data_IF_193279525348
#
_entry.id   IF_193279525348
#
_cell.length_a   1.000
_cell.length_b   1.000
_cell.length_c   1.000
_cell.angle_alpha   90.00
_cell.angle_beta   90.00
_cell.angle_gamma   90.00
#
_symmetry.space_group_name_H-M   'P 1'
#
loop_
_entity.id
_entity.type
_entity.pdbx_description
1 polymer ?
#
# COMPACT_ATOMS: atom_id res chain seq x y z
N UNK A 1 -4.36 3.99 -4.10
CA UNK A 1 -5.30 5.83 -4.11
C UNK A 1 -6.89 5.30 -3.97
N UNK A 2 -7.57 6.11 -3.68
CA UNK A 2 -8.40 6.40 -3.92
C UNK A 2 -9.38 7.96 -3.97
N UNK A 3 -10.38 7.48 -5.41
CA UNK A 3 -10.93 9.06 -6.02
C UNK A 3 -11.99 9.05 -5.75
N UNK A 4 -13.18 10.26 -5.69
CA UNK A 4 -14.43 10.49 -6.09
C UNK A 4 -14.71 11.34 -7.13
N UNK A 5 -15.13 10.34 -8.36
CA UNK A 5 -15.44 11.30 -9.81
C UNK A 5 -17.04 11.73 -9.43
N UNK A 6 -17.29 12.84 -9.66
CA UNK A 6 -18.65 12.99 -9.91
C UNK A 6 -18.94 13.83 -11.22
N UNK A 7 -20.08 13.53 -12.21
CA UNK A 7 -20.57 13.95 -13.13
C UNK A 7 -21.67 14.51 -13.11
N UNK A 8 -21.90 15.75 -12.77
CA UNK A 8 -23.38 16.12 -12.65
C UNK A 8 -24.00 16.77 -13.91
N UNK A 9 -25.41 16.59 -13.99
CA UNK A 9 -25.78 16.80 -15.59
C UNK A 9 -25.38 15.89 -16.37
N UNK A 10 -24.84 14.37 -16.47
CA UNK A 10 -24.33 13.43 -17.37
C UNK A 10 -25.29 12.55 -17.09
N UNK A 11 -25.60 11.53 -18.37
CA UNK A 11 -26.63 10.67 -18.57
C UNK A 11 -25.83 9.29 -18.03
N UNK A 12 -26.73 8.44 -17.63
CA UNK A 12 -25.78 7.29 -16.96
C UNK A 12 -25.00 6.02 -17.87
N UNK A 13 -25.37 6.37 -19.23
CA UNK A 13 -24.72 5.85 -20.42
C UNK A 13 -23.10 6.55 -20.72
N UNK A 14 -22.80 8.25 -20.27
CA UNK A 14 -22.08 8.82 -20.30
C UNK A 14 -20.74 8.93 -19.22
N UNK A 15 -21.69 8.21 -18.20
CA UNK A 15 -20.60 8.16 -16.97
C UNK A 15 -20.17 6.59 -17.31
N UNK A 16 -21.07 5.40 -17.46
CA UNK A 16 -20.42 4.72 -17.99
C UNK A 16 -19.37 4.70 -19.00
N UNK A 17 -19.59 5.40 -19.96
CA UNK A 17 -18.40 4.89 -20.95
C UNK A 17 -16.79 6.00 -20.24
N UNK A 18 -17.57 6.86 -19.23
CA UNK A 18 -16.29 7.96 -18.88
C UNK A 18 -15.80 6.89 -17.63
N UNK A 19 -16.45 6.43 -16.58
CA UNK A 19 -15.76 4.97 -15.72
C UNK A 19 -14.61 4.04 -16.55
N UNK A 20 -15.34 3.89 -17.50
CA UNK A 20 -14.51 2.55 -18.32
C UNK A 20 -13.29 2.86 -19.37
N UNK A 21 -13.42 4.53 -19.36
CA UNK A 21 -12.04 4.86 -20.44
C UNK A 21 -11.40 5.26 -18.92
N UNK A 22 -11.53 6.13 -18.18
CA UNK A 22 -10.80 6.12 -16.66
C UNK A 22 -9.90 4.78 -16.35
N UNK A 23 -10.30 3.71 -16.07
CA UNK A 23 -9.94 2.90 -16.07
C UNK A 23 -9.31 1.94 -16.55
N UNK A 24 -9.25 2.08 -17.86
CA UNK A 24 -8.39 1.69 -19.22
C UNK A 24 -7.05 2.32 -19.04
N UNK A 25 -7.50 3.79 -18.82
CA UNK A 25 -6.32 4.78 -19.01
C UNK A 25 -5.24 4.57 -17.85
N UNK A 26 -6.09 4.26 -16.32
CA UNK A 26 -5.60 4.17 -15.52
C UNK A 26 -4.74 2.38 -15.10
N UNK A 27 -5.12 1.43 -15.99
CA UNK A 27 -4.39 0.38 -16.08
C UNK A 27 -3.38 0.07 -16.93
N UNK A 28 -3.15 1.40 -17.62
CA UNK A 28 -2.14 1.16 -18.42
C UNK A 28 -0.74 1.86 -18.08
N UNK A 29 -1.28 2.65 -16.62
CA UNK A 29 0.00 3.04 -15.47
C UNK A 29 1.05 1.94 -15.45
N UNK A 30 2.80 2.19 -15.43
CA UNK A 30 3.09 1.42 -15.14
C UNK A 30 2.92 0.82 -13.25
N UNK A 31 3.32 -0.03 -12.80
CA UNK A 31 3.04 -0.16 -11.28
C UNK A 31 1.55 -0.60 -10.76
N UNK A 32 0.84 -0.29 -11.66
CA UNK A 32 -0.87 -0.36 -11.42
C UNK A 32 -1.41 -2.12 -11.63
N UNK A 33 -1.47 -2.46 -10.49
CA UNK A 33 -2.35 -3.79 -10.77
C UNK A 33 -3.64 -4.08 -11.10
N UNK A 34 -4.30 -3.38 -10.37
CA UNK A 34 -6.00 -2.96 -10.64
C UNK A 34 -6.23 -1.81 -10.38
N UNK A 35 -7.46 -1.57 -11.00
CA UNK A 35 -8.55 -0.39 -10.90
C UNK A 35 -9.92 -0.63 -10.59
N UNK A 36 -10.26 -0.86 -9.72
CA UNK A 36 -11.40 -1.33 -8.78
C UNK A 36 -12.53 0.10 -9.22
N UNK A 37 -14.32 0.06 -10.04
CA UNK A 37 -15.20 0.60 -10.12
C UNK A 37 -15.88 0.41 -8.50
N UNK A 38 -16.84 1.39 -7.96
CA UNK A 38 -17.57 1.46 -7.34
C UNK A 38 -18.53 2.38 -7.38
N UNK A 39 -20.33 1.96 -7.05
CA UNK A 39 -21.52 2.89 -7.64
C UNK A 39 -21.41 3.32 -8.76
N UNK A 40 -20.65 2.83 -9.88
CA UNK A 40 -21.18 3.71 -11.15
C UNK A 40 -22.48 3.02 -11.57
N UNK A 41 -23.57 3.81 -12.33
CA UNK A 41 -24.98 3.27 -12.52
C UNK A 41 -24.70 2.23 -13.33
N UNK A 42 -25.71 1.28 -12.57
CA UNK A 42 -25.79 0.37 -13.64
C UNK A 42 -27.23 0.10 -14.51
N UNK A 43 -27.07 0.50 -15.66
CA UNK A 43 -28.04 0.35 -16.77
C UNK A 43 -28.59 -1.31 -16.98
N UNK A 44 -30.04 -1.36 -17.23
CA UNK A 44 -30.30 -2.42 -17.65
C UNK A 44 -31.69 -1.68 -18.18
N UNK A 45 -31.95 -3.26 -19.09
CA UNK A 45 -32.84 -3.15 -20.29
C UNK A 45 -34.15 -3.96 -19.47
N UNK A 46 -35.55 -2.71 -19.18
CA UNK A 46 -36.89 -3.33 -18.81
C UNK A 46 -37.15 -3.83 -19.58
N UNK A 47 -38.22 -4.57 -19.32
CA UNK A 47 -39.05 -5.51 -20.30
C UNK A 47 -40.68 -5.42 -19.38
N UNK A 48 -41.47 -4.27 -19.34
CA UNK A 48 -42.53 -4.51 -18.88
C UNK A 48 -43.84 -4.83 -19.82
N UNK A 49 -43.98 -6.15 -19.17
CA UNK A 49 -45.25 -6.55 -20.31
C UNK A 49 -46.59 -5.51 -19.66
N UNK A 50 -47.49 -5.37 -20.57
CA UNK A 50 -48.86 -5.21 -20.96
C UNK A 50 -49.78 -6.21 -20.12
N UNK A 51 -50.01 -5.92 -18.60
CA UNK A 51 -51.00 -7.57 -18.05
C UNK A 51 -51.97 -7.53 -18.97
N UNK A 52 -52.81 -6.76 -19.14
CA UNK A 52 -54.34 -6.88 -19.65
C UNK A 52 -54.21 -7.25 -21.32
N UNK A 53 -52.87 -6.86 -21.88
CA UNK A 53 -52.76 -7.37 -23.33
C UNK A 53 -52.17 -9.17 -23.13
N UNK A 54 -51.31 -9.12 -22.23
CA UNK A 54 -50.45 -10.36 -22.08
C UNK A 54 -51.53 -11.47 -21.93
N UNK A 55 -52.86 -10.99 -20.89
CA UNK A 55 -53.80 -11.67 -20.16
C UNK A 55 -54.72 -12.23 -21.82
N UNK A 56 -55.23 -10.95 -22.72
CA UNK A 56 -56.04 -11.78 -23.59
C UNK A 56 -55.29 -12.53 -24.29
N UNK A 57 -54.05 -12.29 -24.93
CA UNK A 57 -53.16 -13.35 -25.75
C UNK A 57 -52.68 -14.18 -25.13
N UNK A 58 -53.29 -14.65 -23.49
CA UNK A 58 -52.78 -15.74 -22.92
C UNK A 58 -51.39 -16.31 -23.37
N UNK A 59 -50.38 -14.63 -22.72
CA UNK A 59 -49.16 -15.04 -22.47
C UNK A 59 -48.85 -15.08 -20.99
N UNK A 60 -48.61 -16.48 -20.85
CA UNK A 60 -47.71 -16.57 -19.32
C UNK A 60 -46.46 -15.71 -19.11
N UNK A 61 -46.12 -15.25 -18.32
CA UNK A 61 -44.84 -14.62 -17.72
C UNK A 61 -43.83 -15.56 -18.34
N UNK A 62 -43.91 -16.68 -17.78
CA UNK A 62 -42.62 -18.17 -18.09
C UNK A 62 -42.40 -18.18 -19.82
N UNK A 63 -42.94 -17.99 -20.47
CA UNK A 63 -43.04 -17.62 -22.21
C UNK A 63 -42.08 -16.44 -22.40
N UNK A 64 -42.89 -15.29 -21.71
CA UNK A 64 -41.30 -14.11 -21.50
C UNK A 64 -39.76 -14.15 -20.78
N UNK A 65 -39.84 -15.00 -19.67
CA UNK A 65 -38.97 -15.43 -19.47
C UNK A 65 -37.72 -16.27 -20.46
N UNK A 66 -38.70 -17.25 -20.82
CA UNK A 66 -38.29 -18.50 -21.92
C UNK A 66 -37.50 -17.92 -22.64
N UNK A 67 -38.17 -16.64 -23.27
CA UNK A 67 -37.75 -16.26 -24.58
C UNK A 67 -36.38 -15.35 -24.46
N UNK A 68 -36.41 -14.55 -23.59
CA UNK A 68 -35.38 -14.16 -22.97
C UNK A 68 -34.10 -14.71 -22.34
N UNK A 69 -33.93 -15.79 -22.08
CA UNK A 69 -32.98 -16.61 -21.48
C UNK A 69 -32.75 -17.43 -22.72
N UNK A 70 -33.37 -17.84 -23.75
CA UNK A 70 -32.82 -18.38 -24.57
C UNK A 70 -32.34 -17.59 -25.47
N UNK A 71 -32.68 -16.55 -25.96
CA UNK A 71 -31.78 -14.99 -26.92
C UNK A 71 -30.61 -14.89 -25.86
N UNK A 72 -30.11 -15.43 -24.45
CA UNK A 72 -29.36 -15.21 -24.14
C UNK A 72 -28.25 -16.13 -23.69
N UNK A 73 -28.78 -17.19 -23.96
CA UNK A 73 -27.87 -18.75 -23.81
C UNK A 73 -26.34 -18.78 -24.78
N UNK A 74 -25.44 -18.59 -23.96
CA UNK A 74 -24.24 -19.12 -24.56
C UNK A 74 -24.43 -20.51 -24.61
N UNK A 75 -24.05 -20.66 -25.77
CA UNK A 75 -24.08 -21.83 -26.05
C UNK A 75 -22.97 -22.39 -27.16
N UNK A 76 -22.41 -23.41 -27.11
CA UNK A 76 -20.99 -23.85 -28.21
C UNK A 76 -21.53 -23.80 -29.18
N UNK A 77 -20.98 -23.05 -30.30
CA UNK A 77 -20.94 -23.14 -31.79
C UNK A 77 -20.40 -24.18 -32.57
N UNK A 78 -19.45 -24.79 -31.57
CA UNK A 78 -19.17 -26.32 -32.03
C UNK A 78 -18.04 -25.65 -33.17
N UNK A 79 -17.24 -26.83 -33.76
CA UNK A 79 -16.20 -26.50 -34.83
C UNK A 79 -16.13 -27.58 -36.21
N UNK A 80 -16.41 -27.05 -37.06
CA UNK A 80 -16.02 -27.65 -38.41
C UNK A 80 -14.70 -28.22 -38.62
N UNK A 81 -14.77 -29.62 -39.19
CA UNK A 81 -13.10 -29.96 -39.76
C UNK A 81 -13.35 -29.51 -41.05
N UNK A 82 -12.76 -29.20 -42.00
CA UNK A 82 -12.00 -28.71 -43.33
C UNK A 82 -11.03 -29.02 -43.46
N UNK A 83 -10.81 -29.58 -44.74
CA UNK A 83 -9.66 -30.37 -45.31
C UNK A 83 -8.13 -29.51 -45.01
N UNK A 84 -8.72 -28.30 -45.01
CA UNK A 84 -7.50 -26.84 -44.32
C UNK A 84 -7.33 -26.80 -43.54
N UNK A 85 -8.32 -27.41 -42.40
CA UNK A 85 -7.73 -27.01 -41.17
C UNK A 85 -9.26 -27.12 -40.31
N UNK A 86 -9.49 -26.65 -39.11
CA UNK A 86 -10.53 -26.23 -37.95
C UNK A 86 -11.33 -25.20 -38.33
N UNK A 87 -12.30 -25.13 -38.84
CA UNK A 87 -13.16 -23.65 -38.43
C UNK A 87 -13.67 -23.82 -37.58
N UNK A 88 -13.48 -22.97 -35.91
CA UNK A 88 -14.62 -22.51 -35.38
C UNK A 88 -15.90 -21.50 -35.84
N UNK A 89 -17.18 -22.62 -35.19
CA UNK A 89 -18.23 -21.82 -35.96
C UNK A 89 -18.51 -20.80 -34.65
N UNK A 90 -18.79 -19.09 -35.13
CA UNK A 90 -19.12 -18.36 -34.19
C UNK A 90 -20.30 -17.83 -34.32
N UNK A 91 -20.91 -18.11 -33.55
CA UNK A 91 -22.14 -17.50 -32.86
C UNK A 91 -22.55 -15.96 -33.08
N UNK A 92 -24.01 -15.79 -33.75
CA UNK A 92 -24.39 -14.69 -33.39
C UNK A 92 -23.97 -14.25 -32.05
N UNK A 93 -23.70 -12.92 -31.65
CA UNK A 93 -23.52 -12.39 -30.19
C UNK A 93 -25.07 -12.19 -29.82
N UNK A 94 -25.45 -12.41 -28.39
CA UNK A 94 -26.59 -12.07 -28.01
C UNK A 94 -27.39 -10.98 -27.97
N UNK A 95 -28.47 -10.66 -28.09
CA UNK A 95 -29.82 -9.66 -28.22
C UNK A 95 -29.17 -8.68 -26.59
N UNK A 96 -28.27 -7.76 -27.26
CA UNK A 96 -27.66 -6.36 -26.29
C UNK A 96 -28.58 -5.02 -26.30
N UNK A 97 -29.14 -5.14 -27.40
CA UNK A 97 -30.08 -3.92 -27.62
C UNK A 97 -31.44 -3.79 -27.21
N UNK A 98 -32.38 -2.77 -27.22
CA UNK A 98 -33.45 -2.23 -26.95
C UNK A 98 -33.97 -2.97 -28.05
N UNK A 99 -33.60 -2.72 -29.53
CA UNK A 99 -34.69 -2.64 -30.46
C UNK A 99 -33.97 -4.48 -30.81
N UNK A 100 -32.94 -4.90 -30.40
CA UNK A 100 -33.16 -6.56 -30.63
C UNK A 100 -33.96 -7.24 -29.52
N UNK A 101 -33.89 -6.79 -28.45
CA UNK A 101 -34.96 -7.31 -27.46
C UNK A 101 -36.79 -7.20 -27.85
N UNK A 102 -36.38 -6.08 -28.09
CA UNK A 102 -38.07 -5.88 -28.62
C UNK A 102 -38.66 -6.69 -29.69
N UNK A 103 -37.63 -6.95 -30.66
CA UNK A 103 -37.99 -7.98 -31.91
C UNK A 103 -37.93 -9.12 -31.31
N UNK A 104 -37.30 -9.64 -29.90
CA UNK A 104 -37.33 -11.50 -29.94
C UNK A 104 -39.08 -11.46 -30.04
N UNK A 105 -39.05 -13.10 -30.34
CA UNK A 105 -40.27 -13.66 -30.40
C UNK A 105 -40.96 -14.56 -29.48
N UNK A 106 -41.84 -14.48 -29.14
CA UNK A 106 -42.44 -15.09 -27.99
C UNK A 106 -43.53 -16.71 -28.51
N UNK A 107 -43.31 -17.75 -28.53
CA UNK A 107 -44.23 -18.84 -29.27
C UNK A 107 -45.36 -18.86 -28.06
N UNK A 108 -46.60 -18.79 -28.32
CA UNK A 108 -47.83 -18.99 -27.36
C UNK A 108 -48.75 -19.58 -28.15
N UNK A 109 -49.35 -20.78 -27.71
CA UNK A 109 -50.09 -21.32 -28.15
C UNK A 109 -50.36 -21.96 -29.93
N UNK A 110 -48.50 -22.05 -30.29
CA UNK A 110 -48.79 -22.12 -31.98
C UNK A 110 -48.25 -20.38 -32.88
N UNK A 111 -48.52 -19.93 -31.76
CA UNK A 111 -48.57 -18.83 -32.87
C UNK A 111 -47.07 -17.99 -32.53
N UNK A 112 -46.73 -17.09 -33.65
CA UNK A 112 -45.18 -16.80 -32.83
C UNK A 112 -45.63 -14.62 -32.55
N UNK A 113 -45.54 -14.14 -31.15
CA UNK A 113 -45.71 -12.75 -31.13
C UNK A 113 -44.36 -11.71 -30.78
N UNK A 114 -43.92 -10.65 -31.41
CA UNK A 114 -42.72 -10.02 -30.87
C UNK A 114 -43.36 -9.55 -29.80
N UNK A 115 -41.78 -9.29 -28.68
CA UNK A 115 -42.12 -8.94 -27.86
C UNK A 115 -42.72 -6.95 -27.33
N UNK A 116 -42.06 -6.75 -28.44
CA UNK A 116 -42.97 -5.12 -28.49
C UNK A 116 -44.44 -5.06 -28.75
N UNK A 117 -45.00 -5.78 -29.16
CA UNK A 117 -46.42 -5.88 -29.46
C UNK A 117 -47.44 -6.13 -28.33
N UNK A 118 -46.63 -6.29 -27.51
CA UNK A 118 -46.89 -6.45 -25.57
C UNK A 118 -46.36 -6.34 -24.56
N UNK A 119 -45.36 -5.67 -24.99
CA UNK A 119 -44.65 -4.91 -23.71
C UNK A 119 -43.76 -3.69 -24.33
N UNK A 120 -43.45 -3.00 -23.15
CA UNK A 120 -42.64 -1.94 -23.87
C UNK A 120 -41.42 -2.28 -23.10
N UNK A 121 -40.12 -1.76 -24.14
CA UNK A 121 -38.83 -2.01 -24.03
C UNK A 121 -37.82 -0.85 -23.53
N UNK A 122 -37.43 -0.85 -22.64
CA UNK A 122 -36.80 0.71 -22.25
C UNK A 122 -35.25 0.36 -21.69
N UNK A 123 -34.42 1.15 -21.57
CA UNK A 123 -33.13 1.30 -20.84
C UNK A 123 -33.15 2.35 -19.76
N UNK A 124 -32.93 1.94 -19.07
CA UNK A 124 -33.25 3.32 -18.14
C UNK A 124 -31.93 2.22 -16.61
N UNK A 125 -31.24 3.23 -16.02
CA UNK A 125 -31.05 2.85 -14.45
C UNK A 125 -31.68 2.00 -14.02
N UNK A 126 -31.08 1.20 -12.78
CA UNK A 126 -31.25 -0.22 -12.49
C UNK A 126 -32.29 0.90 -10.83
N UNK A 127 -33.33 0.50 -10.90
CA UNK A 127 -34.36 0.99 -9.52
C UNK A 127 -33.74 0.99 -8.16
N UNK A 128 -33.13 -0.09 -8.08
CA UNK A 128 -33.08 -0.48 -6.41
C UNK A 128 -31.58 -1.03 -7.05
N UNK A 129 -30.66 0.16 -6.76
CA UNK A 129 -29.01 -0.03 -6.93
C UNK A 129 -28.79 -0.49 -5.49
N UNK A 130 -27.87 -1.62 -5.18
CA UNK A 130 -27.30 -2.09 -4.08
C UNK A 130 -26.07 -1.00 -3.51
N UNK A 131 -25.53 0.05 -4.42
CA UNK A 131 -24.47 0.41 -3.43
C UNK A 131 -24.84 2.13 -4.48
N UNK A 132 -25.32 3.05 -3.74
CA UNK A 132 -24.88 4.88 -4.26
C UNK A 132 -24.35 5.41 -3.17
N UNK A 133 -23.46 6.24 -4.33
CA UNK A 133 -22.09 7.00 -3.23
C UNK A 133 -22.65 7.91 -3.86
N UNK A 134 -22.29 8.97 -2.99
CA UNK A 134 -22.37 10.51 -2.92
C UNK A 134 -20.99 11.34 -2.37
N UNK A 135 -20.47 12.03 -3.32
CA UNK A 135 -19.55 12.96 -2.42
C UNK A 135 -19.68 14.01 -2.30
N UNK A 136 -19.62 14.88 -1.69
CA UNK A 136 -20.10 16.51 -1.06
C UNK A 136 -21.71 16.72 -1.45
N UNK A 137 -22.68 15.29 -1.33
CA UNK A 137 -24.06 15.18 -1.64
C UNK A 137 -24.35 15.05 -3.10
N UNK A 138 -22.95 15.06 -3.90
CA UNK A 138 -23.63 14.91 -5.38
C UNK A 138 -23.47 13.32 -5.56
N UNK A 139 -23.95 12.91 -6.72
CA UNK A 139 -23.98 11.53 -7.13
C UNK A 139 -22.71 11.01 -7.72
N UNK A 140 -21.88 10.26 -6.94
CA UNK A 140 -20.45 9.98 -7.45
C UNK A 140 -19.96 8.19 -7.63
N UNK A 141 -18.94 8.00 -8.47
CA UNK A 141 -18.38 6.55 -8.67
C UNK A 141 -17.51 6.82 -7.60
N UNK A 142 -16.80 6.12 -7.42
CA UNK A 142 -15.54 5.75 -7.02
C UNK A 142 -14.79 4.97 -7.65
N UNK A 143 -12.65 5.45 -8.05
CA UNK A 143 -11.95 4.64 -8.54
C UNK A 143 -11.11 4.29 -7.38
N UNK A 144 -10.66 3.00 -6.90
CA UNK A 144 -9.75 2.91 -6.60
C UNK A 144 -8.69 2.16 -7.25
N UNK A 145 -7.14 2.55 -6.96
CA UNK A 145 -6.49 2.10 -7.86
C UNK A 145 -5.62 1.39 -6.60
N UNK A 146 -5.15 -0.19 -7.06
CA UNK A 146 -4.14 -0.85 -6.47
C UNK A 146 -2.67 -0.78 -7.38
N UNK A 147 -1.77 -1.01 -6.47
CA UNK A 147 -0.50 -0.77 -6.79
C UNK A 147 -0.05 -2.56 -6.67
N UNK A 148 1.24 -2.75 -7.28
CA UNK A 148 1.62 -3.93 -7.58
C UNK A 148 2.40 -3.83 -6.05
N UNK A 149 1.98 -4.89 -5.08
CA UNK A 149 2.52 -5.10 -3.98
C UNK A 149 4.52 -5.07 -3.92
N UNK A 150 5.19 -5.16 -4.65
CA UNK A 150 6.69 -5.21 -4.67
C UNK A 150 7.18 -3.94 -5.14
N UNK A 151 6.27 -3.28 -5.37
CA UNK A 151 6.50 -2.01 -6.38
C UNK A 151 6.57 -0.57 -5.34
N UNK A 152 7.08 0.62 -5.31
CA UNK A 152 7.11 1.40 -4.67
C UNK A 152 5.82 2.20 -4.93
N UNK A 153 5.19 2.26 -3.82
CA UNK A 153 3.63 2.99 -3.62
C UNK A 153 3.80 4.58 -3.81
N UNK A 154 4.96 5.49 -3.89
CA UNK A 154 4.82 6.56 -3.57
C UNK A 154 5.26 6.76 -5.22
N UNK A 155 6.09 6.11 -5.80
CA UNK A 155 6.58 6.48 -7.38
C UNK A 155 5.07 6.25 -8.16
N UNK A 156 4.47 5.01 -7.84
CA UNK A 156 3.08 4.36 -8.80
C UNK A 156 1.86 5.68 -8.39
N UNK A 157 1.93 6.14 -6.61
CA UNK A 157 1.06 7.14 -7.07
C UNK A 157 1.56 8.01 -7.36
N UNK A 158 2.74 8.77 -7.52
CA UNK A 158 3.10 9.89 -8.45
C UNK A 158 2.50 9.52 -9.95
N UNK A 159 2.86 8.34 -10.81
CA UNK A 159 2.77 8.40 -12.04
C UNK A 159 0.95 8.40 -12.02
N UNK A 160 0.25 7.72 -11.34
CA UNK A 160 -1.38 7.65 -11.28
C UNK A 160 -1.97 9.23 -11.05
N UNK A 161 -0.94 10.18 -10.44
CA UNK A 161 -1.60 11.76 -10.38
C UNK A 161 -1.18 12.01 -11.54
N UNK A 162 0.13 12.28 -12.18
CA UNK A 162 0.41 12.65 -13.33
C UNK A 162 -0.66 12.25 -14.89
N UNK A 163 -0.64 11.16 -14.78
CA UNK A 163 -1.46 10.30 -15.69
C UNK A 163 -3.37 11.02 -15.86
N UNK A 164 -3.68 11.05 -14.22
CA UNK A 164 -4.91 12.19 -13.45
C UNK A 164 -4.67 13.37 -14.27
N UNK A 165 -3.69 14.18 -14.35
CA UNK A 165 -3.77 15.60 -14.94
C UNK A 165 -3.46 15.38 -16.15
N UNK A 166 -2.33 14.82 -17.21
CA UNK A 166 -2.75 14.70 -18.14
C UNK A 166 -4.46 14.60 -18.82
N UNK A 167 -5.15 13.61 -18.51
CA UNK A 167 -6.33 13.24 -18.88
C UNK A 167 -7.38 14.35 -18.70
N UNK A 168 -6.74 15.44 -18.06
CA UNK A 168 -7.70 16.55 -17.83
C UNK A 168 -8.31 17.07 -18.91
N UNK A 169 -7.36 16.90 -20.14
CA UNK A 169 -7.86 17.43 -21.25
C UNK A 169 -8.81 16.58 -22.01
N UNK A 170 -9.10 15.49 -21.77
CA UNK A 170 -9.80 14.26 -22.81
C UNK A 170 -11.14 14.22 -21.39
N UNK A 171 -10.73 14.95 -20.56
CA UNK A 171 -12.40 14.66 -19.42
C UNK A 171 -12.74 16.10 -19.70
N UNK A 172 -14.56 15.60 -19.83
CA UNK A 172 -15.84 16.47 -20.33
C UNK A 172 -15.62 17.79 -19.56
N UNK A 173 -16.37 18.98 -20.05
CA UNK A 173 -16.23 19.81 -18.85
C UNK A 173 -17.32 19.34 -17.76
N UNK A 174 -17.30 19.85 -16.69
CA UNK A 174 -18.36 19.01 -15.77
C UNK A 174 -18.18 18.20 -14.79
N UNK A 175 -16.86 17.16 -15.01
CA UNK A 175 -16.66 15.96 -14.07
C UNK A 175 -15.36 16.66 -13.51
N UNK A 176 -15.41 16.28 -12.19
CA UNK A 176 -14.79 16.71 -11.20
C UNK A 176 -14.27 15.47 -10.63
N UNK A 177 -12.58 15.23 -10.56
CA UNK A 177 -11.78 14.06 -9.96
C UNK A 177 -11.48 14.56 -8.62
N UNK A 178 -11.40 13.52 -7.86
CA UNK A 178 -11.73 14.48 -6.05
C UNK A 178 -10.34 13.02 -5.51
N UNK A 179 -9.53 13.34 -4.84
CA UNK A 179 -8.97 12.44 -4.19
C UNK A 179 -9.63 11.95 -2.52
N UNK A 180 -10.27 11.21 -2.01
CA UNK A 180 -10.73 10.71 -0.93
C UNK A 180 -9.53 10.16 0.10
N UNK A 181 -8.82 9.14 -0.50
CA UNK A 181 -7.37 8.82 0.20
C UNK A 181 -6.05 8.29 -1.40
N UNK A 182 -5.11 9.43 -0.51
CA UNK A 182 -3.80 9.11 -1.37
C UNK A 182 -3.02 8.19 -0.01
N UNK A 183 -2.49 6.56 -0.76
CA UNK A 183 -1.71 6.54 0.47
C UNK A 183 0.19 6.56 0.42
N UNK A 184 0.30 7.07 -1.09
CA UNK A 184 1.30 7.71 -1.25
C UNK A 184 2.19 8.90 -0.53
N UNK A 185 0.98 9.53 -0.36
CA UNK A 185 1.59 10.63 0.32
C UNK A 185 1.12 10.57 1.74
N UNK A 186 0.76 9.85 2.17
CA UNK A 186 0.94 9.40 3.60
C UNK A 186 2.16 8.77 3.88
N UNK A 187 2.61 7.80 3.16
CA UNK A 187 3.97 7.12 3.05
C UNK A 187 5.08 7.78 3.26
N UNK A 188 4.93 8.69 2.16
CA UNK A 188 6.01 9.99 1.55
C UNK A 188 6.35 11.10 2.91
N UNK A 189 4.83 11.24 3.45
CA UNK A 189 4.91 12.36 4.70
C UNK A 189 5.50 11.61 5.93
N UNK A 190 5.15 10.26 6.16
CA UNK A 190 5.73 9.57 7.19
C UNK A 190 7.00 9.21 7.20
N UNK A 191 7.50 9.15 5.55
CA UNK A 191 9.29 8.81 5.31
C UNK A 191 9.70 9.83 5.48
N UNK A 192 9.15 11.00 5.48
CA UNK A 192 10.03 12.36 5.60
C UNK A 192 10.08 12.57 7.29
N UNK A 193 8.67 12.65 7.74
CA UNK A 193 8.82 12.73 9.62
C UNK A 193 9.60 11.95 10.04
N UNK A 194 10.12 10.85 9.58
CA UNK A 194 10.82 9.58 10.27
C UNK A 194 12.33 10.43 10.10
N UNK A 195 12.94 10.67 8.95
CA UNK A 195 14.22 11.28 8.57
C UNK A 195 14.16 12.37 9.57
N UNK A 196 13.60 13.12 9.91
CA UNK A 196 13.56 14.62 10.18
C UNK A 196 13.82 14.33 12.00
N UNK A 197 13.07 13.49 12.43
CA UNK A 197 12.83 12.85 13.92
C UNK A 197 14.52 12.39 14.19
N UNK A 198 14.49 11.47 13.09
CA UNK A 198 15.60 10.20 13.50
C UNK A 198 17.10 11.36 13.44
N UNK A 199 17.41 12.07 12.70
CA UNK A 199 18.07 13.31 12.65
C UNK A 199 18.15 14.04 14.11
N UNK A 200 16.61 15.03 14.38
CA UNK A 200 16.92 15.86 15.30
C UNK A 200 17.50 14.89 16.50
N UNK A 201 16.61 13.70 16.69
CA UNK A 201 17.15 12.64 18.09
C UNK A 201 18.73 12.40 18.23
N UNK A 202 19.53 12.23 16.71
CA UNK A 202 20.81 12.44 16.84
C UNK A 202 21.65 13.47 17.21
N UNK A 203 21.53 14.82 16.90
CA UNK A 203 22.25 15.82 16.97
C UNK A 203 21.40 15.98 18.83
N UNK A 204 20.25 15.58 18.98
CA UNK A 204 19.81 16.19 20.56
C UNK A 204 20.63 15.05 21.50
N UNK A 205 21.05 14.45 20.89
CA UNK A 205 22.42 12.97 21.50
C UNK A 205 23.48 13.30 21.81
N UNK A 206 24.14 13.96 20.90
CA UNK A 206 25.33 14.23 20.04
C UNK A 206 25.60 15.56 20.82
N UNK A 207 24.32 16.93 20.88
CA UNK A 207 24.54 18.05 22.19
C UNK A 207 24.71 17.52 23.37
N UNK A 208 24.05 16.88 24.05
CA UNK A 208 23.98 16.42 25.74
C UNK A 208 25.34 16.12 25.82
N UNK A 209 25.55 14.84 25.00
CA UNK A 209 26.86 14.07 25.24
C UNK A 209 28.22 15.19 25.12
N UNK A 210 28.30 16.04 24.54
CA UNK A 210 28.62 17.23 24.29
C UNK A 210 28.95 17.59 25.51
N UNK A 211 27.93 18.01 25.94
CA UNK A 211 28.03 19.03 27.58
C UNK A 211 28.38 18.20 28.69
N UNK A 212 28.08 16.83 28.45
CA UNK A 212 28.58 16.03 29.67
C UNK A 212 29.58 15.18 29.65
N UNK A 213 30.52 14.67 28.57
CA UNK A 213 31.26 13.94 28.35
C UNK A 213 32.16 14.40 28.00
N UNK A 214 31.83 15.65 27.10
CA UNK A 214 33.09 16.57 26.21
C UNK A 214 32.54 16.02 24.51
N UNK A 215 33.53 17.34 23.76
CA UNK A 215 33.10 17.30 22.39
C UNK A 215 33.52 16.02 21.59
N UNK A 216 35.02 15.35 22.15
CA UNK A 216 35.38 14.04 21.57
C UNK A 216 34.76 12.55 22.07
N UNK A 217 34.37 12.74 23.26
CA UNK A 217 33.07 11.40 23.48
C UNK A 217 31.85 11.73 22.40
N UNK A 218 31.17 13.22 22.31
CA UNK A 218 29.94 12.96 21.48
C UNK A 218 30.54 12.73 20.13
N UNK A 219 31.33 13.11 19.42
CA UNK A 219 31.54 12.44 18.19
C UNK A 219 31.95 11.27 17.84
N UNK A 220 32.45 10.15 18.49
CA UNK A 220 32.92 9.02 18.43
C UNK A 220 31.57 8.03 18.91
N UNK A 221 30.27 8.80 20.03
CA UNK A 221 29.13 8.05 20.08
C UNK A 221 28.87 8.32 19.00
N UNK A 222 28.31 9.43 18.63
CA UNK A 222 27.80 9.52 17.66
C UNK A 222 27.44 9.22 15.98
N UNK A 223 29.01 8.98 16.25
CA UNK A 223 29.28 8.38 14.93
C UNK A 223 29.06 6.82 14.94
N UNK A 224 29.14 6.27 15.91
CA UNK A 224 28.76 4.71 16.16
C UNK A 224 27.19 4.75 16.05
N UNK A 225 26.71 5.58 16.88
CA UNK A 225 25.38 5.54 16.61
C UNK A 225 24.17 5.28 15.05
N UNK A 226 25.17 6.59 14.68
CA UNK A 226 25.21 6.91 13.25
C UNK A 226 24.91 5.37 11.82
N UNK A 227 26.10 4.93 12.64
CA UNK A 227 26.35 3.66 11.95
C UNK A 227 25.50 2.46 11.92
N UNK A 228 24.98 2.46 13.40
CA UNK A 228 23.89 1.48 14.17
C UNK A 228 23.08 1.82 13.35
N UNK A 229 22.20 2.53 13.18
CA UNK A 229 21.32 3.36 12.42
C UNK A 229 20.74 3.05 10.99
N UNK A 230 22.25 3.32 10.27
CA UNK A 230 22.24 3.15 8.89
C UNK A 230 22.47 1.51 9.03
N UNK A 231 23.03 0.83 9.72
CA UNK A 231 23.61 -0.65 9.49
C UNK A 231 22.21 -1.05 9.62
N UNK A 232 21.41 -0.83 10.38
CA UNK A 232 19.65 -1.38 10.80
C UNK A 232 19.00 -1.08 9.40
N UNK A 233 19.15 -0.21 8.85
CA UNK A 233 18.43 0.09 7.60
C UNK A 233 18.67 -1.15 6.48
N UNK A 234 19.90 -0.87 6.82
CA UNK A 234 20.79 -2.29 5.77
C UNK A 234 20.05 -3.74 6.17
N UNK A 235 20.29 -3.79 7.45
CA UNK A 235 20.25 -4.88 7.39
C UNK A 235 18.02 -5.37 7.66
N UNK A 236 17.50 -4.85 7.70
CA UNK A 236 15.94 -4.60 7.39
C UNK A 236 16.46 -4.83 5.86
N UNK A 237 16.46 -4.03 5.24
CA UNK A 237 16.75 -4.46 3.55
C UNK A 237 17.32 -5.44 3.26
N UNK A 238 18.28 -6.12 3.65
CA UNK A 238 18.62 -7.68 3.22
C UNK A 238 17.88 -8.57 4.13
N UNK A 239 17.13 -8.55 5.15
CA UNK A 239 16.30 -9.18 5.71
C UNK A 239 14.57 -9.12 4.83
N UNK A 240 14.19 -8.56 4.33
CA UNK A 240 13.24 -7.93 3.50
C UNK A 240 11.92 -7.39 4.85
N UNK A 241 12.65 -6.92 5.72
CA UNK A 241 11.56 -5.98 6.70
C UNK A 241 11.09 -4.93 6.16
N UNK A 242 10.10 -4.25 5.79
CA UNK A 242 9.64 -3.58 5.38
C UNK A 242 9.48 -2.37 6.37
N UNK A 243 9.66 -1.34 5.39
CA UNK A 243 9.67 0.02 5.90
C UNK A 243 8.58 0.47 6.39
N UNK A 244 7.48 0.05 7.58
CA UNK A 244 6.39 0.53 8.41
C UNK A 244 6.65 1.52 9.35
N UNK A 245 5.08 2.17 9.59
CA UNK A 245 5.39 3.30 10.62
C UNK A 245 5.64 2.20 12.06
N UNK A 246 5.75 0.86 12.52
CA UNK A 246 5.66 -0.07 13.28
C UNK A 246 7.52 0.22 13.14
N UNK A 247 7.75 -0.64 12.25
CA UNK A 247 8.95 -0.69 12.17
C UNK A 247 10.23 0.74 12.04
N UNK A 248 9.72 1.79 11.92
CA UNK A 248 10.33 3.10 12.23
C UNK A 248 10.28 3.54 13.66
N UNK A 249 8.86 3.02 14.23
CA UNK A 249 8.86 3.52 15.65
C UNK A 249 9.85 2.84 16.51
N UNK A 250 9.85 1.70 16.01
CA UNK A 250 11.12 0.58 16.91
C UNK A 250 12.04 1.22 16.78
N UNK A 251 13.10 1.59 15.61
CA UNK A 251 13.84 2.58 15.55
C UNK A 251 14.16 3.45 16.30
N UNK A 252 13.09 4.08 16.27
CA UNK A 252 13.12 5.86 17.14
C UNK A 252 13.34 5.24 18.59
N UNK A 253 12.32 4.41 19.11
CA UNK A 253 12.52 3.78 20.57
C UNK A 253 13.58 3.16 20.70
N UNK A 254 14.55 1.96 20.17
CA UNK A 254 16.01 1.64 20.20
C UNK A 254 17.03 2.82 20.58
N UNK A 255 16.57 3.66 19.54
CA UNK A 255 17.97 4.97 19.58
C UNK A 255 18.42 5.26 21.07
N UNK A 256 17.33 5.36 21.84
CA UNK A 256 17.46 5.70 23.51
C UNK A 256 18.70 4.89 24.21
N UNK A 257 18.52 3.68 23.32
CA UNK A 257 18.93 1.90 24.09
C UNK A 257 20.31 1.42 23.47
N UNK A 258 20.43 2.18 22.22
CA UNK A 258 21.64 1.89 21.36
C UNK A 258 22.67 3.32 21.57
N UNK A 259 23.07 4.14 22.48
CA UNK A 259 23.94 5.21 22.81
C UNK A 259 24.35 4.51 23.75
N UNK A 260 23.60 3.86 25.09
CA UNK A 260 24.15 3.52 25.92
C UNK A 260 25.36 2.77 26.02
N UNK A 261 25.31 1.22 25.07
CA UNK A 261 26.61 0.82 24.63
C UNK A 261 27.63 1.10 24.35
N UNK A 262 28.13 2.53 23.73
CA UNK A 262 28.62 2.74 23.24
C UNK A 262 29.52 4.08 24.18
N UNK A 263 28.02 4.64 25.08
CA UNK A 263 28.99 5.49 26.27
C UNK A 263 29.81 4.57 27.08
N UNK A 264 29.07 3.28 27.27
CA UNK A 264 29.85 2.90 28.15
C UNK A 264 31.28 2.67 28.01
N UNK A 265 31.09 2.23 26.89
CA UNK A 265 32.66 1.63 26.24
C UNK A 265 33.67 3.00 26.18
N UNK A 266 32.92 4.27 25.45
CA UNK A 266 33.93 5.53 25.38
C UNK A 266 33.98 6.22 26.90
N UNK A 267 33.55 6.14 28.05
CA UNK A 267 33.70 6.58 29.18
C UNK A 267 35.10 5.71 29.64
N UNK A 268 35.04 4.17 29.61
CA UNK A 268 35.89 3.51 29.99
C UNK A 268 37.38 4.09 29.21
N UNK A 269 37.23 3.95 28.27
CA UNK A 269 38.23 4.24 27.49
C UNK A 269 38.83 5.80 27.67
N UNK A 270 38.14 6.64 28.06
CA UNK A 270 38.27 7.77 28.69
C UNK A 270 39.36 7.81 30.54
N UNK A 271 38.63 7.45 31.02
CA UNK A 271 39.44 6.65 32.66
C UNK A 271 40.37 6.03 32.67
N UNK A 272 40.26 5.10 32.09
CA UNK A 272 41.59 4.37 31.69
C UNK A 272 42.78 5.36 30.85
N UNK A 273 42.59 6.28 29.85
CA UNK A 273 43.46 6.87 29.43
C UNK A 273 43.50 7.90 30.35
N UNK A 274 42.72 9.00 31.24
CA UNK A 274 43.35 9.77 32.01
C UNK A 274 44.17 9.28 33.22
N UNK A 275 44.44 7.61 33.24
CA UNK A 275 44.98 6.73 34.37
C UNK A 275 46.35 6.88 34.13
N UNK A 276 46.40 7.30 32.81
CA UNK A 276 48.45 6.81 32.23
C UNK A 276 47.85 5.73 31.43
N UNK A 277 47.34 4.92 31.27
CA UNK A 277 47.11 4.40 29.83
C UNK A 277 47.28 4.62 28.60
N UNK A 278 48.22 3.95 27.41
CA UNK A 278 48.23 4.35 25.94
C UNK A 278 46.79 4.28 25.88
N UNK A 279 46.29 5.27 24.51
CA UNK A 279 45.08 5.22 23.99
C UNK A 279 44.85 3.91 23.35
N UNK A 280 46.19 2.64 22.68
CA UNK A 280 45.56 1.27 22.38
C UNK A 280 45.13 0.34 23.27
N UNK A 281 45.97 0.95 25.22
CA UNK A 281 45.53 -0.22 25.79
C UNK A 281 44.38 -0.21 26.72
N UNK A 282 44.18 1.25 26.61
CA UNK A 282 42.81 1.75 26.87
C UNK A 282 41.70 1.39 26.06
N UNK A 283 41.58 1.56 24.72
CA UNK A 283 40.86 1.05 24.16
C UNK A 283 40.40 -0.58 24.17
N UNK A 284 41.64 -1.50 24.22
CA UNK A 284 41.59 -3.13 24.09
C UNK A 284 40.99 -3.16 25.56
N UNK A 285 41.10 -2.58 27.14
CA UNK A 285 41.28 -2.84 28.15
C UNK A 285 39.19 -2.35 28.17
N UNK A 286 38.48 -1.35 27.79
CA UNK A 286 37.42 -1.02 27.81
C UNK A 286 36.71 -1.81 27.14
N UNK A 287 37.04 -2.74 25.52
CA UNK A 287 36.22 -3.20 24.68
C UNK A 287 36.00 -4.74 25.79
N UNK A 288 37.41 -5.40 26.13
CA UNK A 288 37.27 -6.72 26.83
C UNK A 288 36.72 -6.47 28.30
N UNK A 289 36.85 -5.62 28.65
CA UNK A 289 35.82 -5.88 30.32
C UNK A 289 34.45 -5.33 30.23
N UNK A 290 33.91 -4.70 29.03
CA UNK A 290 32.41 -4.42 28.99
C UNK A 290 31.59 -5.47 28.35
N UNK A 291 32.66 -6.28 27.12
CA UNK A 291 31.81 -6.89 25.76
C UNK A 291 30.83 -8.31 26.60
N UNK A 292 31.25 -8.71 27.58
CA UNK A 292 30.17 -9.72 28.46
C UNK A 292 28.49 -8.88 28.86
N UNK A 293 29.41 -8.26 29.91
CA UNK A 293 28.12 -7.59 30.54
C UNK A 293 27.08 -6.44 29.68
N UNK A 294 27.89 -5.94 28.91
CA UNK A 294 26.98 -5.29 27.71
C UNK A 294 26.26 -6.21 26.56
N UNK A 295 26.85 -7.23 26.36
CA UNK A 295 26.10 -8.77 25.90
C UNK A 295 24.26 -8.61 26.66
N UNK A 296 25.29 -8.88 27.77
CA UNK A 296 23.71 -9.57 28.87
C UNK A 296 22.98 -8.80 28.62
N UNK A 297 23.46 -7.06 29.08
CA UNK A 297 22.47 -5.81 28.80
C UNK A 297 21.14 -6.26 27.49
N UNK A 298 22.43 -6.55 26.64
CA UNK A 298 21.62 -6.08 25.13
C UNK A 298 20.62 -7.16 24.88
N UNK A 299 20.72 -8.91 25.66
CA UNK A 299 20.20 -9.92 25.56
C UNK A 299 18.61 -9.52 26.06
N UNK A 300 19.13 -8.61 27.20
CA UNK A 300 17.91 -8.99 28.61
C UNK A 300 16.91 -7.71 27.81
N UNK A 301 17.45 -6.29 26.82
CA UNK A 301 16.75 -5.79 26.32
C UNK A 301 16.17 -6.63 25.32
N UNK A 302 16.62 -7.05 24.28
CA UNK A 302 15.88 -7.84 23.16
C UNK A 302 14.75 -8.30 23.87
N UNK A 303 15.25 -9.56 24.43
CA UNK A 303 13.76 -10.14 25.48
C UNK A 303 12.62 -9.81 25.83
N UNK A 304 12.88 -8.79 26.24
CA UNK A 304 12.00 -7.93 27.23
C UNK A 304 10.94 -7.63 25.83
N UNK A 305 11.10 -7.44 24.64
CA UNK A 305 9.99 -7.29 23.67
C UNK A 305 9.25 -8.43 22.61
N UNK A 306 10.55 -9.48 23.38
CA UNK A 306 10.57 -10.78 22.68
C UNK A 306 8.66 -11.22 23.02
N UNK A 307 8.06 -10.98 24.21
CA UNK A 307 7.07 -11.60 24.48
C UNK A 307 6.40 -11.37 23.57
N UNK A 308 6.03 -10.04 23.25
CA UNK A 308 5.26 -8.98 22.20
C UNK A 308 5.54 -9.66 21.00
N UNK A 309 6.52 -9.38 20.29
CA UNK A 309 6.85 -9.98 19.08
C UNK A 309 6.91 -11.82 18.54
N UNK A 310 6.68 -12.27 19.49
CA UNK A 310 7.26 -13.65 19.17
C UNK A 310 5.55 -14.52 19.83
N UNK A 311 4.51 -13.38 19.96
CA UNK A 311 3.12 -13.98 20.53
C UNK A 311 2.66 -14.63 19.31
N UNK A 312 1.86 -15.88 19.29
CA UNK A 312 1.64 -16.87 18.30
C UNK A 312 0.14 -16.48 17.53
N UNK A 313 -0.04 -15.33 18.19
CA UNK A 313 -1.51 -14.62 17.68
C UNK A 313 -1.52 -12.84 16.66
N UNK A 314 -2.23 -12.64 16.02
CA UNK A 314 -2.42 -11.47 15.41
C UNK A 314 -1.72 -10.40 15.80
N UNK A 315 -1.69 -10.34 16.97
CA UNK A 315 -0.64 -9.17 17.45
C UNK A 315 0.49 -9.31 17.70
N UNK A 316 1.15 -10.67 17.39
CA UNK A 316 2.48 -10.98 17.36
C UNK A 316 3.06 -10.89 15.88
N UNK A 317 1.92 -11.46 15.14
CA UNK A 317 2.33 -10.83 13.44
C UNK A 317 2.59 -9.59 12.90
N UNK A 318 1.44 -8.45 13.49
CA UNK A 318 1.45 -7.29 13.00
C UNK A 318 2.73 -6.44 13.96
N UNK A 319 3.06 -7.01 14.62
CA UNK A 319 4.37 -6.48 15.81
C UNK A 319 5.87 -7.13 15.63
N UNK A 320 5.49 -8.06 14.89
CA UNK A 320 6.95 -8.64 14.67
C UNK A 320 8.44 -7.91 14.23
N UNK A 321 7.50 -7.06 12.62
CA UNK A 321 8.52 -6.34 12.89
C UNK A 321 9.25 -5.15 13.54
N UNK A 322 8.65 -5.13 14.72
CA UNK A 322 9.02 -3.93 15.81
C UNK A 322 9.91 -4.74 16.87
N UNK A 323 9.99 -6.04 17.12
CA UNK A 323 10.71 -6.84 17.56
C UNK A 323 11.96 -7.44 16.99
N UNK A 324 12.01 -7.80 15.78
CA UNK A 324 12.83 -8.09 14.60
C UNK A 324 13.90 -6.28 14.21
N UNK A 325 13.62 -5.40 14.33
CA UNK A 325 14.43 -4.00 13.95
C UNK A 325 15.04 -3.93 15.61
N UNK A 326 14.42 -3.48 16.67
CA UNK A 326 15.32 -4.01 18.10
C UNK A 326 15.92 -4.62 18.20
N UNK A 327 15.67 -6.27 17.90
CA UNK A 327 16.95 -7.01 18.14
C UNK A 327 17.89 -6.68 16.91
N UNK A 328 18.07 -6.64 15.71
CA UNK A 328 18.61 -5.76 15.11
C UNK A 328 20.09 -4.79 15.25
N UNK A 329 18.98 -3.72 15.55
CA UNK A 329 19.45 -2.61 16.22
C UNK A 329 20.21 -2.81 17.23
N UNK A 330 19.84 -3.68 18.67
CA UNK A 330 20.61 -3.59 19.44
C UNK A 330 22.05 -4.40 19.51
N UNK A 331 21.41 -5.52 19.28
CA UNK A 331 22.64 -6.72 18.72
C UNK A 331 23.88 -5.95 17.71
N UNK A 332 23.69 -4.68 16.54
CA UNK A 332 24.00 -3.91 16.01
C UNK A 332 25.17 -3.36 17.16
N UNK A 333 24.17 -2.25 18.09
CA UNK A 333 24.87 -1.54 18.88
C UNK A 333 26.25 -1.78 19.52
N UNK A 334 25.80 -3.18 20.04
CA UNK A 334 26.95 -4.12 20.73
C UNK A 334 27.56 -4.05 20.23
N UNK A 335 27.49 -4.71 19.13
CA UNK A 335 29.10 -5.23 17.83
C UNK A 335 29.89 -3.89 17.55
N UNK A 336 29.56 -3.02 17.20
CA UNK A 336 30.09 -1.53 17.21
C UNK A 336 30.57 -0.88 18.10
N UNK A 337 29.77 -1.07 19.08
CA UNK A 337 30.35 -0.54 20.58
C UNK A 337 31.75 -0.82 20.86
N UNK A 338 31.76 -2.28 20.64
CA UNK A 338 33.00 -3.24 20.97
C UNK A 338 34.24 -3.08 20.44
N UNK A 339 33.85 -3.02 19.33
CA UNK A 339 34.38 -2.73 17.92
C UNK A 339 34.89 -1.13 17.20
N UNK A 340 34.18 -0.20 16.83
CA UNK A 340 33.88 1.01 16.21
C UNK A 340 34.15 2.15 17.64
N UNK A 341 33.79 1.81 18.04
CA UNK A 341 33.81 2.91 19.17
C UNK A 341 35.19 3.12 19.75
N UNK A 342 36.04 1.92 20.40
CA UNK A 342 37.27 2.07 20.72
C UNK A 342 38.26 2.45 19.51
N UNK A 343 38.15 1.82 18.64
CA UNK A 343 38.73 2.62 17.11
C UNK A 343 38.65 3.76 17.11
N UNK A 344 37.33 4.41 17.15
CA UNK A 344 37.44 5.80 17.03
C UNK A 344 38.14 6.91 17.82
N UNK A 345 37.50 6.36 19.45
CA UNK A 345 38.25 6.57 20.35
C UNK A 345 40.11 6.79 20.22
N UNK A 346 40.73 5.99 19.70
CA UNK A 346 41.39 5.92 19.45
C UNK A 346 42.26 6.97 18.89
N UNK A 347 41.39 7.27 17.64
CA UNK A 347 42.04 8.56 16.76
C UNK A 347 41.50 10.09 17.72
N UNK A 348 40.26 9.68 18.28
CA UNK A 348 39.56 11.28 18.60
C UNK A 348 40.16 11.15 20.10
N UNK A 349 40.14 10.58 20.93
CA UNK A 349 40.67 11.17 22.11
C UNK A 349 41.92 11.42 22.34
N UNK A 350 42.20 12.70 22.53
CA UNK A 350 43.51 13.21 22.96
C UNK A 350 44.10 12.66 23.89
N UNK A 351 45.42 12.13 24.47
CA UNK A 351 46.08 11.94 25.52
C UNK A 351 46.33 13.01 26.56
N UNK A 352 45.28 13.17 27.44
CA UNK A 352 45.63 13.93 28.24
C UNK A 352 46.90 14.17 29.30
N UNK A 353 47.68 15.47 28.64
CA UNK A 353 48.82 15.79 29.03
C UNK A 353 48.54 15.84 30.59
N UNK A 354 49.67 14.79 31.24
CA UNK A 354 49.81 14.66 32.66
C UNK A 354 50.29 16.02 33.06
N UNK A 355 49.44 16.73 33.58
CA UNK A 355 49.96 18.52 34.28
C UNK A 355 51.15 17.70 35.34
N UNK A 356 52.12 18.51 35.21
CA UNK A 356 53.44 18.46 36.40
C UNK A 356 53.10 18.36 37.50
#
# INVERSE_FOLDING_TARGET
>A
LYFAVTAPGFSDAEINNLSAFLRRQLLGVEGVSNVALSGVPNEVIFVEPDLALSTTMGIPPAAIQGALAGANEVVDGGTIQTPDGRTIIQRPEGSDSVAEIAALSVGVSGEVINLADFSEVYRARETNPNLIIRHNGVDAFTLGVAGIATENIVEVGKRVEARLAELRVDIPLGVSIEPIYQQHKVVEEASNAFLINLAMSVVIVVVVLAVFMGWQAAIVVGTTLLLTVVGTLLFMAIGSIEMERISLGALIIAMGMLVDNAIVVAEGMQISMRGGQSSRDAASDAASKTQIPLLGATVIGIMAFAGIGLSPDATGEFLFSLFAVIAISLLLSWVLAITVTPLLGHYFFKRGSGDK
#
